data_IF_575775473501
#
_entry.id   IF_575775473501
#
_cell.length_a   1.000
_cell.length_b   1.000
_cell.length_c   1.000
_cell.angle_alpha   90.00
_cell.angle_beta   90.00
_cell.angle_gamma   90.00
#
_symmetry.space_group_name_H-M   'P 1'
#
loop_
_entity.id
_entity.type
_entity.pdbx_description
1 polymer ?
2 non-polymer ?
3 non-polymer ?
4 non-polymer ?
5 non-polymer ?
6 non-polymer ?
7 water ?
#
# COMPACT_ATOMS: atom_id res chain seq x y z
N UNK A 3 -26.51 1.74 -16.05
CA UNK A 3 -25.87 2.99 -16.47
C UNK A 3 -25.79 3.96 -15.29
N UNK A 4 -26.55 3.66 -14.25
CA UNK A 4 -26.64 4.46 -13.03
C UNK A 4 -26.89 3.47 -11.90
N UNK A 5 -25.85 2.71 -11.54
CA UNK A 5 -26.01 1.53 -10.70
C UNK A 5 -26.15 1.89 -9.23
N UNK A 6 -26.89 1.05 -8.50
CA UNK A 6 -27.21 1.29 -7.11
C UNK A 6 -26.45 0.30 -6.23
N UNK A 7 -25.85 0.82 -5.16
CA UNK A 7 -25.24 0.00 -4.12
C UNK A 7 -26.00 0.25 -2.82
N UNK A 8 -26.30 -0.83 -2.10
CA UNK A 8 -27.10 -0.77 -0.89
C UNK A 8 -26.25 -1.13 0.31
N UNK A 9 -26.57 -0.52 1.45
CA UNK A 9 -26.09 -1.01 2.74
C UNK A 9 -27.27 -1.77 3.36
N UNK A 10 -26.98 -2.94 3.93
CA UNK A 10 -28.05 -3.77 4.48
C UNK A 10 -28.12 -3.75 5.99
N UNK A 11 -27.20 -3.04 6.65
CA UNK A 11 -27.30 -2.78 8.07
C UNK A 11 -27.99 -1.46 8.36
N UNK A 12 -27.91 -0.50 7.41
CA UNK A 12 -28.53 0.82 7.54
C UNK A 12 -29.61 1.12 6.49
N UNK A 13 -29.77 0.27 5.47
CA UNK A 13 -30.68 0.47 4.35
C UNK A 13 -30.36 1.71 3.51
N UNK A 14 -29.16 2.28 3.66
CA UNK A 14 -28.77 3.47 2.92
C UNK A 14 -28.40 3.07 1.49
N UNK A 15 -28.86 3.86 0.53
CA UNK A 15 -28.62 3.60 -0.89
C UNK A 15 -27.85 4.76 -1.50
N UNK A 16 -26.83 4.44 -2.29
CA UNK A 16 -26.08 5.42 -3.06
C UNK A 16 -26.14 5.02 -4.53
N UNK A 17 -25.95 6.01 -5.41
CA UNK A 17 -26.01 5.79 -6.85
C UNK A 17 -24.65 6.06 -7.47
N UNK A 18 -24.13 5.08 -8.20
CA UNK A 18 -22.79 5.13 -8.77
C UNK A 18 -22.90 5.47 -10.26
N UNK A 19 -22.41 6.64 -10.64
CA UNK A 19 -22.14 6.97 -12.02
C UNK A 19 -20.67 7.19 -12.29
N UNK A 20 -19.84 7.18 -11.26
CA UNK A 20 -18.40 7.29 -11.43
C UNK A 20 -17.85 6.13 -12.25
N UNK A 21 -18.45 4.95 -12.12
CA UNK A 21 -17.98 3.78 -12.86
C UNK A 21 -18.06 3.98 -14.37
N UNK A 22 -18.85 4.95 -14.83
CA UNK A 22 -18.91 5.25 -16.26
C UNK A 22 -17.57 5.79 -16.77
N UNK A 23 -16.87 6.58 -15.94
CA UNK A 23 -15.55 7.07 -16.28
C UNK A 23 -14.51 5.95 -16.32
N UNK A 24 -14.81 4.78 -15.77
CA UNK A 24 -13.85 3.69 -15.72
C UNK A 24 -13.40 3.29 -17.12
N UNK A 25 -12.17 2.78 -17.18
CA UNK A 25 -11.51 2.57 -18.47
C UNK A 25 -10.94 1.16 -18.56
N UNK A 26 -10.22 0.73 -17.54
CA UNK A 26 -9.51 -0.54 -17.57
C UNK A 26 -10.44 -1.71 -17.29
N UNK A 27 -9.93 -2.91 -17.52
CA UNK A 27 -10.66 -4.14 -17.30
C UNK A 27 -10.44 -4.65 -15.87
N UNK A 28 -11.41 -5.43 -15.39
CA UNK A 28 -11.41 -5.93 -14.02
C UNK A 28 -10.96 -7.38 -13.90
N UNK A 29 -10.99 -8.16 -14.99
CA UNK A 29 -10.82 -9.59 -14.92
C UNK A 29 -12.12 -10.35 -14.90
N UNK A 30 -13.18 -9.75 -14.39
CA UNK A 30 -14.50 -10.37 -14.45
C UNK A 30 -15.07 -10.25 -15.85
N UNK A 31 -15.94 -11.18 -16.21
CA UNK A 31 -16.73 -11.08 -17.42
C UNK A 31 -18.21 -11.21 -17.05
N UNK A 32 -19.06 -11.21 -18.08
CA UNK A 32 -20.49 -11.39 -17.82
C UNK A 32 -20.78 -12.78 -17.25
N UNK A 33 -19.88 -13.73 -17.42
CA UNK A 33 -20.12 -15.12 -17.06
C UNK A 33 -19.13 -15.65 -16.03
N UNK A 34 -18.27 -14.81 -15.47
CA UNK A 34 -17.36 -15.26 -14.41
C UNK A 34 -16.95 -14.06 -13.59
N UNK A 35 -16.95 -14.22 -12.28
CA UNK A 35 -16.51 -13.18 -11.37
C UNK A 35 -15.18 -13.61 -10.78
N UNK A 36 -14.20 -12.70 -10.85
CA UNK A 36 -12.84 -12.97 -10.37
C UNK A 36 -12.45 -12.06 -9.22
N UNK A 37 -13.45 -11.48 -8.55
CA UNK A 37 -13.23 -10.58 -7.44
C UNK A 37 -12.44 -11.15 -6.29
N UNK A 38 -12.15 -12.44 -6.25
CA UNK A 38 -11.32 -12.97 -5.17
C UNK A 38 -9.96 -13.42 -5.67
N UNK A 39 -9.67 -13.21 -6.96
CA UNK A 39 -8.34 -13.45 -7.48
C UNK A 39 -7.43 -12.34 -6.97
N UNK A 40 -6.24 -12.72 -6.48
CA UNK A 40 -5.35 -11.76 -5.82
C UNK A 40 -4.71 -10.80 -6.83
N UNK A 41 -4.18 -11.33 -7.94
CA UNK A 41 -3.50 -10.53 -8.96
C UNK A 41 -4.07 -10.89 -10.33
N UNK A 42 -5.14 -10.22 -10.75
CA UNK A 42 -5.68 -10.49 -12.09
C UNK A 42 -4.97 -9.68 -13.17
N UNK A 43 -4.80 -10.30 -14.33
CA UNK A 43 -4.15 -9.67 -15.49
C UNK A 43 -4.34 -10.50 -16.74
N UNK A 52 6.86 -1.79 -21.92
CA UNK A 52 7.24 -0.56 -22.63
C UNK A 52 6.08 -0.07 -23.48
N UNK A 53 5.76 1.22 -23.37
CA UNK A 53 4.64 1.83 -24.09
C UNK A 53 5.14 2.61 -25.30
N UNK A 54 4.20 2.95 -26.19
CA UNK A 54 4.50 3.66 -27.42
C UNK A 54 3.92 5.08 -27.38
N UNK A 55 4.30 5.87 -28.38
CA UNK A 55 3.84 7.25 -28.46
C UNK A 55 2.40 7.37 -28.92
N UNK A 56 1.86 6.32 -29.55
CA UNK A 56 0.47 6.35 -29.99
C UNK A 56 -0.47 6.41 -28.79
N UNK A 57 -0.45 5.37 -27.95
CA UNK A 57 -1.37 5.29 -26.82
C UNK A 57 -1.15 6.39 -25.80
N UNK A 58 -0.05 7.14 -25.89
CA UNK A 58 0.32 8.04 -24.80
C UNK A 58 -0.52 9.31 -24.77
N UNK A 59 -0.95 9.85 -25.93
CA UNK A 59 -1.66 11.13 -25.87
C UNK A 59 -3.11 11.03 -25.39
N UNK A 60 -3.89 10.02 -25.78
CA UNK A 60 -5.19 9.84 -25.12
C UNK A 60 -5.06 9.77 -23.61
N UNK A 61 -4.02 9.10 -23.12
CA UNK A 61 -3.80 8.98 -21.68
C UNK A 61 -3.43 10.31 -21.05
N UNK A 62 -2.53 11.06 -21.70
CA UNK A 62 -2.24 12.41 -21.24
C UNK A 62 -3.47 13.29 -21.30
N UNK A 63 -4.14 13.31 -22.46
CA UNK A 63 -5.35 14.10 -22.66
C UNK A 63 -6.38 13.81 -21.56
N UNK A 64 -6.72 12.53 -21.40
CA UNK A 64 -7.68 12.12 -20.38
C UNK A 64 -7.26 12.63 -19.01
N UNK A 65 -5.98 12.47 -18.65
CA UNK A 65 -5.51 12.93 -17.35
C UNK A 65 -5.60 14.44 -17.23
N UNK A 66 -5.02 15.16 -18.20
CA UNK A 66 -5.07 16.62 -18.16
C UNK A 66 -6.49 17.15 -18.17
N UNK A 67 -7.39 16.47 -18.89
CA UNK A 67 -8.79 16.88 -18.92
C UNK A 67 -9.42 16.81 -17.55
N UNK A 68 -9.07 15.81 -16.73
CA UNK A 68 -9.65 15.71 -15.40
C UNK A 68 -8.89 16.57 -14.39
N UNK A 69 -7.61 16.86 -14.65
CA UNK A 69 -6.87 17.75 -13.77
C UNK A 69 -7.38 19.18 -13.87
N UNK A 70 -7.57 19.68 -15.10
CA UNK A 70 -8.07 21.04 -15.26
C UNK A 70 -9.55 21.11 -14.94
N UNK A 71 -10.29 20.03 -15.16
CA UNK A 71 -11.68 19.99 -14.71
C UNK A 71 -11.78 19.87 -13.20
N UNK A 72 -10.65 19.87 -12.49
CA UNK A 72 -10.66 19.80 -11.03
C UNK A 72 -10.17 21.05 -10.35
N UNK A 73 -9.47 21.94 -11.06
CA UNK A 73 -9.14 23.26 -10.53
C UNK A 73 -10.11 24.27 -11.13
N UNK A 74 -11.30 23.82 -11.51
CA UNK A 74 -12.38 24.66 -12.02
C UNK A 74 -11.98 25.41 -13.29
N UNK A 75 -11.08 24.82 -14.09
CA UNK A 75 -10.57 25.44 -15.32
C UNK A 75 -10.55 24.42 -16.45
N UNK A 76 -11.67 23.70 -16.61
CA UNK A 76 -11.78 22.72 -17.68
C UNK A 76 -11.91 23.41 -19.03
N UNK A 77 -11.15 22.92 -20.01
CA UNK A 77 -11.24 23.40 -21.38
C UNK A 77 -10.85 24.86 -21.55
N UNK A 78 -10.37 25.49 -20.48
CA UNK A 78 -10.07 26.91 -20.51
C UNK A 78 -8.79 27.18 -21.29
N UNK A 79 -8.25 28.40 -21.14
CA UNK A 79 -7.06 28.79 -21.89
C UNK A 79 -5.86 27.93 -21.51
N UNK A 80 -5.53 27.89 -20.21
CA UNK A 80 -4.32 27.18 -19.79
C UNK A 80 -4.42 25.69 -20.05
N UNK A 81 -5.64 25.12 -20.00
CA UNK A 81 -5.83 23.70 -20.31
C UNK A 81 -5.48 23.41 -21.77
N UNK A 82 -6.03 24.18 -22.70
CA UNK A 82 -5.76 23.92 -24.11
C UNK A 82 -4.29 24.10 -24.45
N UNK A 83 -3.60 25.03 -23.79
CA UNK A 83 -2.18 25.23 -24.05
C UNK A 83 -1.35 24.10 -23.46
N UNK A 84 -1.75 23.60 -22.28
CA UNK A 84 -1.06 22.45 -21.69
C UNK A 84 -1.29 21.20 -22.53
N UNK A 85 -2.53 21.00 -22.99
CA UNK A 85 -2.83 19.93 -23.93
C UNK A 85 -1.89 19.97 -25.12
N UNK A 86 -1.79 21.13 -25.77
CA UNK A 86 -0.88 21.29 -26.90
C UNK A 86 0.58 21.11 -26.46
N UNK A 87 0.94 21.67 -25.31
CA UNK A 87 2.30 21.55 -24.80
C UNK A 87 2.69 20.07 -24.65
N UNK A 88 1.80 19.26 -24.07
CA UNK A 88 2.10 17.84 -23.87
C UNK A 88 2.13 17.11 -25.20
N UNK A 89 1.17 17.40 -26.09
CA UNK A 89 1.18 16.83 -27.43
C UNK A 89 2.52 17.09 -28.12
N UNK A 90 3.00 18.33 -28.06
CA UNK A 90 4.28 18.68 -28.66
C UNK A 90 5.41 17.85 -28.09
N UNK A 91 5.46 17.70 -26.76
CA UNK A 91 6.55 16.95 -26.14
C UNK A 91 6.42 15.45 -26.42
N UNK A 92 5.20 14.95 -26.63
CA UNK A 92 5.03 13.54 -26.98
C UNK A 92 5.40 13.29 -28.44
N UNK A 93 5.20 14.28 -29.31
CA UNK A 93 5.79 14.19 -30.64
C UNK A 93 7.31 14.23 -30.56
N UNK A 94 7.84 15.19 -29.81
CA UNK A 94 9.28 15.43 -29.77
C UNK A 94 10.01 14.27 -29.12
N UNK A 95 9.65 13.95 -27.88
CA UNK A 95 10.40 12.99 -27.06
C UNK A 95 9.71 11.63 -26.95
N UNK A 96 8.55 11.45 -27.57
CA UNK A 96 7.74 10.24 -27.42
C UNK A 96 7.42 9.92 -25.96
N UNK A 97 7.48 10.93 -25.10
CA UNK A 97 7.09 10.87 -23.70
C UNK A 97 6.80 12.30 -23.26
N UNK A 98 6.61 12.51 -21.96
CA UNK A 98 6.42 13.88 -21.47
C UNK A 98 6.69 13.91 -19.98
N UNK A 99 6.71 15.13 -19.42
CA UNK A 99 6.96 15.35 -18.00
C UNK A 99 5.76 16.03 -17.37
N UNK A 100 5.40 15.59 -16.16
CA UNK A 100 4.31 16.20 -15.42
C UNK A 100 4.78 17.45 -14.69
N UNK A 101 3.91 18.46 -14.63
CA UNK A 101 4.12 19.57 -13.72
C UNK A 101 4.09 19.08 -12.28
N UNK A 102 4.79 19.80 -11.41
CA UNK A 102 4.74 19.49 -9.98
C UNK A 102 3.31 19.36 -9.48
N UNK A 103 2.45 20.29 -9.89
CA UNK A 103 1.05 20.24 -9.45
C UNK A 103 0.32 19.02 -10.01
N UNK A 104 0.63 18.65 -11.25
CA UNK A 104 0.00 17.50 -11.88
C UNK A 104 0.45 16.20 -11.22
N UNK A 105 1.71 16.16 -10.76
CA UNK A 105 2.23 15.00 -10.07
C UNK A 105 1.57 14.81 -8.72
N UNK A 106 1.31 15.91 -8.00
CA UNK A 106 0.68 15.82 -6.68
C UNK A 106 -0.78 15.36 -6.82
N UNK A 107 -1.50 15.96 -7.77
CA UNK A 107 -2.86 15.57 -8.09
C UNK A 107 -2.95 14.11 -8.48
N UNK A 108 -2.10 13.69 -9.43
CA UNK A 108 -2.13 12.32 -9.89
C UNK A 108 -1.88 11.33 -8.77
N UNK A 109 -0.82 11.58 -8.00
CA UNK A 109 -0.52 10.71 -6.87
C UNK A 109 -1.69 10.63 -5.91
N UNK A 110 -2.24 11.79 -5.53
CA UNK A 110 -3.37 11.80 -4.60
C UNK A 110 -4.56 11.03 -5.16
N UNK A 111 -4.72 11.03 -6.48
CA UNK A 111 -5.88 10.36 -7.06
C UNK A 111 -5.63 8.89 -7.29
N UNK A 112 -4.38 8.48 -7.52
CA UNK A 112 -4.04 7.07 -7.49
C UNK A 112 -4.41 6.44 -6.15
N UNK A 113 -4.17 7.16 -5.06
CA UNK A 113 -4.63 6.70 -3.76
C UNK A 113 -6.15 6.74 -3.67
N UNK A 114 -6.74 7.86 -4.10
CA UNK A 114 -8.19 8.00 -4.08
C UNK A 114 -8.89 6.86 -4.81
N UNK A 115 -8.25 6.29 -5.83
CA UNK A 115 -8.85 5.28 -6.67
C UNK A 115 -8.47 3.86 -6.26
N UNK A 116 -7.58 3.70 -5.29
CA UNK A 116 -7.16 2.40 -4.76
C UNK A 116 -8.32 1.67 -4.12
N UNK A 117 -9.04 0.86 -4.90
CA UNK A 117 -10.29 0.28 -4.40
C UNK A 117 -10.08 -0.68 -3.23
N UNK A 118 -8.86 -1.19 -3.04
CA UNK A 118 -8.58 -2.09 -1.91
C UNK A 118 -8.19 -1.34 -0.63
N UNK A 119 -8.16 -0.01 -0.66
CA UNK A 119 -7.70 0.77 0.48
C UNK A 119 -8.89 1.23 1.34
N UNK A 120 -8.94 0.74 2.58
CA UNK A 120 -9.92 1.21 3.54
C UNK A 120 -9.58 2.58 4.12
N UNK A 121 -8.35 3.07 3.92
CA UNK A 121 -7.93 4.31 4.57
C UNK A 121 -8.07 5.54 3.70
N UNK A 122 -8.84 5.46 2.63
CA UNK A 122 -8.84 6.53 1.64
C UNK A 122 -9.52 7.81 2.10
N UNK A 123 -10.17 7.84 3.27
CA UNK A 123 -10.79 9.08 3.71
C UNK A 123 -9.74 10.19 3.80
N UNK A 124 -8.47 9.83 3.94
CA UNK A 124 -7.36 10.76 4.09
C UNK A 124 -6.70 11.12 2.76
N UNK A 125 -7.26 10.65 1.63
CA UNK A 125 -6.53 10.65 0.37
C UNK A 125 -6.00 12.03 0.00
N UNK A 126 -6.73 13.10 0.34
CA UNK A 126 -6.26 14.44 -0.03
C UNK A 126 -5.11 14.93 0.85
N UNK A 127 -5.00 14.44 2.09
CA UNK A 127 -3.89 14.78 2.96
C UNK A 127 -2.76 13.79 2.68
N UNK A 128 -2.09 14.01 1.55
CA UNK A 128 -0.98 13.18 1.12
C UNK A 128 0.17 14.10 0.75
N UNK A 129 1.32 13.86 1.38
CA UNK A 129 2.52 14.65 1.13
C UNK A 129 3.29 14.00 -0.01
N UNK A 130 3.47 14.73 -1.10
CA UNK A 130 4.11 14.17 -2.28
C UNK A 130 5.55 14.67 -2.30
N UNK A 131 6.50 13.74 -2.34
CA UNK A 131 7.90 14.10 -2.48
C UNK A 131 8.34 13.82 -3.90
N UNK A 132 8.76 14.86 -4.59
CA UNK A 132 9.19 14.75 -5.99
C UNK A 132 10.66 14.39 -5.98
N UNK A 133 10.96 13.12 -6.29
CA UNK A 133 12.34 12.66 -6.41
C UNK A 133 12.71 12.36 -7.85
N UNK A 134 12.01 12.98 -8.80
CA UNK A 134 12.31 12.81 -10.21
C UNK A 134 13.65 13.39 -10.64
N UNK A 135 14.37 14.08 -9.75
CA UNK A 135 15.73 14.51 -10.09
C UNK A 135 16.79 13.51 -9.64
N UNK A 136 16.37 12.36 -9.13
CA UNK A 136 17.27 11.34 -8.63
C UNK A 136 17.96 10.62 -9.79
N UNK A 137 19.17 10.12 -9.52
CA UNK A 137 19.98 9.46 -10.53
C UNK A 137 20.73 8.23 -10.03
N UNK A 138 21.00 8.11 -8.74
CA UNK A 138 21.82 7.04 -8.20
C UNK A 138 21.09 6.39 -7.03
N UNK A 139 21.56 5.18 -6.68
CA UNK A 139 20.98 4.47 -5.54
C UNK A 139 21.14 5.26 -4.26
N UNK A 140 22.32 5.87 -4.05
CA UNK A 140 22.53 6.70 -2.87
C UNK A 140 21.52 7.82 -2.78
N UNK A 141 21.25 8.49 -3.90
CA UNK A 141 20.18 9.47 -3.92
C UNK A 141 18.85 8.88 -3.49
N UNK A 142 18.54 7.67 -3.97
CA UNK A 142 17.31 7.00 -3.56
C UNK A 142 17.31 6.74 -2.07
N UNK A 143 18.40 6.20 -1.54
CA UNK A 143 18.53 6.04 -0.10
C UNK A 143 18.22 7.33 0.63
N UNK A 144 18.88 8.42 0.24
CA UNK A 144 18.66 9.71 0.88
C UNK A 144 17.18 10.11 0.83
N UNK A 145 16.56 9.99 -0.34
CA UNK A 145 15.15 10.34 -0.48
C UNK A 145 14.28 9.46 0.41
N UNK A 146 14.59 8.18 0.48
CA UNK A 146 13.79 7.25 1.28
C UNK A 146 13.96 7.56 2.77
N UNK A 147 15.18 7.91 3.20
CA UNK A 147 15.39 8.28 4.60
C UNK A 147 14.57 9.51 4.97
N UNK A 148 14.52 10.52 4.09
CA UNK A 148 13.71 11.69 4.38
C UNK A 148 12.21 11.34 4.34
N UNK A 149 11.83 10.40 3.49
CA UNK A 149 10.44 9.95 3.49
C UNK A 149 10.11 9.30 4.84
N UNK A 150 10.91 8.32 5.25
CA UNK A 150 10.68 7.64 6.53
C UNK A 150 10.65 8.63 7.69
N UNK A 151 11.68 9.46 7.78
CA UNK A 151 11.70 10.50 8.83
C UNK A 151 10.39 11.29 8.80
N UNK A 152 10.07 11.88 7.65
CA UNK A 152 8.92 12.77 7.57
C UNK A 152 7.64 12.02 7.93
N UNK A 153 7.42 10.86 7.31
CA UNK A 153 6.15 10.16 7.50
C UNK A 153 6.00 9.65 8.93
N UNK A 154 7.11 9.36 9.60
CA UNK A 154 7.03 8.86 10.96
C UNK A 154 6.68 9.97 11.94
N UNK A 155 7.33 11.12 11.82
CA UNK A 155 6.94 12.29 12.62
C UNK A 155 6.86 11.93 14.10
N UNK A 156 7.88 11.22 14.58
CA UNK A 156 8.01 10.85 15.98
C UNK A 156 6.77 10.13 16.51
N UNK A 157 6.05 9.45 15.63
CA UNK A 157 4.89 8.69 15.99
C UNK A 157 3.56 9.32 15.60
N UNK A 158 3.55 10.63 15.35
CA UNK A 158 2.35 11.27 14.82
C UNK A 158 2.40 11.14 13.29
N UNK A 159 2.06 9.94 12.83
CA UNK A 159 2.33 9.53 11.46
C UNK A 159 1.54 10.38 10.45
N UNK A 160 2.14 10.54 9.28
CA UNK A 160 1.69 11.44 8.23
C UNK A 160 1.82 10.70 6.92
N UNK A 161 0.82 10.87 6.06
CA UNK A 161 0.81 10.14 4.80
C UNK A 161 1.77 10.78 3.84
N UNK A 162 2.52 9.95 3.11
CA UNK A 162 3.51 10.47 2.18
C UNK A 162 3.79 9.49 1.06
N UNK A 163 4.29 10.00 -0.07
CA UNK A 163 4.78 9.19 -1.17
C UNK A 163 6.01 9.88 -1.76
N UNK A 164 6.98 9.08 -2.21
CA UNK A 164 8.18 9.59 -2.88
C UNK A 164 8.21 8.99 -4.28
N UNK A 165 8.38 9.85 -5.29
CA UNK A 165 8.19 9.49 -6.70
C UNK A 165 9.51 9.66 -7.43
N UNK A 166 10.18 8.54 -7.73
CA UNK A 166 11.43 8.51 -8.47
C UNK A 166 11.15 8.60 -9.96
N UNK A 167 12.19 8.83 -10.79
CA UNK A 167 11.95 9.12 -12.22
C UNK A 167 11.08 8.05 -12.91
N UNK A 168 10.23 8.52 -13.82
CA UNK A 168 9.33 7.62 -14.52
C UNK A 168 10.11 6.69 -15.44
N UNK A 169 9.50 5.53 -15.73
CA UNK A 169 10.05 4.65 -16.75
C UNK A 169 10.24 5.41 -18.05
N UNK A 170 11.33 5.08 -18.77
CA UNK A 170 11.56 5.63 -20.09
C UNK A 170 11.55 4.47 -21.07
N UNK A 171 12.69 3.83 -21.33
CA UNK A 171 12.77 2.73 -22.28
C UNK A 171 12.28 1.42 -21.70
N UNK A 172 12.43 1.22 -20.38
CA UNK A 172 12.11 -0.02 -19.72
C UNK A 172 13.33 -0.75 -19.16
N UNK A 173 14.50 -0.49 -19.73
CA UNK A 173 15.76 -1.04 -19.22
C UNK A 173 16.48 -0.08 -18.29
N UNK A 174 15.91 1.11 -18.07
CA UNK A 174 16.48 2.08 -17.16
C UNK A 174 15.45 2.43 -16.10
N UNK A 175 15.01 1.41 -15.36
CA UNK A 175 13.94 1.56 -14.38
C UNK A 175 14.49 1.80 -12.99
N UNK A 176 13.86 2.71 -12.26
CA UNK A 176 14.10 2.87 -10.84
C UNK A 176 13.22 1.89 -10.08
N UNK A 177 13.84 1.09 -9.22
CA UNK A 177 13.06 0.12 -8.46
C UNK A 177 13.58 0.03 -7.03
N UNK A 178 12.66 -0.01 -6.08
CA UNK A 178 12.94 -0.45 -4.72
C UNK A 178 12.61 -1.94 -4.66
N UNK A 179 13.63 -2.78 -4.40
CA UNK A 179 13.40 -4.22 -4.45
C UNK A 179 12.65 -4.74 -3.23
N UNK A 180 12.73 -4.03 -2.11
CA UNK A 180 11.94 -4.33 -0.93
C UNK A 180 10.47 -4.14 -1.25
N UNK A 181 9.63 -5.04 -0.72
CA UNK A 181 8.20 -4.85 -0.88
C UNK A 181 7.68 -3.75 0.03
N UNK A 182 8.37 -3.51 1.14
CA UNK A 182 8.10 -2.39 2.04
C UNK A 182 9.43 -1.85 2.55
N UNK A 183 9.52 -0.53 2.71
CA UNK A 183 10.76 0.09 3.18
C UNK A 183 11.23 -0.53 4.49
N UNK A 184 10.29 -0.92 5.35
CA UNK A 184 10.60 -1.48 6.66
C UNK A 184 9.92 -2.85 6.77
N UNK A 185 10.73 -3.91 6.68
CA UNK A 185 10.23 -5.27 6.86
C UNK A 185 11.22 -6.03 7.73
N UNK A 186 10.70 -6.99 8.49
CA UNK A 186 11.58 -7.85 9.27
C UNK A 186 12.10 -8.99 8.39
N UNK A 187 13.31 -9.44 8.70
CA UNK A 187 13.92 -10.52 7.93
C UNK A 187 13.29 -11.85 8.29
N UNK A 188 13.31 -12.76 7.31
CA UNK A 188 12.94 -14.14 7.54
C UNK A 188 14.07 -15.10 7.19
N UNK A 189 14.37 -16.02 8.09
CA UNK A 189 15.46 -16.97 7.90
C UNK A 189 14.93 -18.38 8.08
N UNK A 190 15.14 -19.23 7.08
CA UNK A 190 14.90 -20.65 7.21
C UNK A 190 15.96 -21.28 8.13
N UNK A 191 15.59 -22.39 8.76
CA UNK A 191 16.44 -23.02 9.76
C UNK A 191 17.01 -24.34 9.25
N UNK A 192 17.89 -25.00 10.01
CA UNK A 192 18.23 -26.40 9.66
C UNK A 192 17.01 -27.31 9.64
N UNK A 193 16.16 -27.23 10.67
CA UNK A 193 14.94 -28.03 10.69
C UNK A 193 13.82 -27.44 9.83
N UNK A 194 14.16 -26.61 8.85
CA UNK A 194 13.19 -26.13 7.88
C UNK A 194 12.38 -24.93 8.32
N UNK A 195 11.99 -24.89 9.60
CA UNK A 195 11.12 -23.85 10.12
C UNK A 195 11.75 -22.46 9.98
N UNK A 196 10.99 -21.42 10.31
CA UNK A 196 11.37 -20.06 9.95
C UNK A 196 11.49 -19.19 11.19
N UNK A 197 12.64 -18.53 11.33
CA UNK A 197 12.81 -17.43 12.27
C UNK A 197 12.49 -16.12 11.56
N UNK A 198 11.88 -15.19 12.30
CA UNK A 198 11.54 -13.90 11.73
C UNK A 198 10.26 -13.93 10.91
N UNK A 199 10.24 -13.18 9.81
CA UNK A 199 9.03 -13.08 9.01
C UNK A 199 9.13 -14.04 7.82
N UNK A 200 8.32 -15.11 7.78
CA UNK A 200 8.40 -16.03 6.63
C UNK A 200 8.09 -15.37 5.29
N UNK A 201 7.32 -14.28 5.26
CA UNK A 201 6.98 -13.64 4.00
C UNK A 201 8.23 -13.22 3.23
N UNK A 202 9.27 -12.81 3.95
CA UNK A 202 10.44 -12.16 3.37
C UNK A 202 11.64 -13.08 3.23
N UNK A 203 11.46 -14.40 3.43
CA UNK A 203 12.59 -15.32 3.42
C UNK A 203 13.35 -15.23 2.11
N UNK A 204 12.64 -15.14 0.98
CA UNK A 204 13.31 -15.05 -0.30
C UNK A 204 14.09 -13.75 -0.41
N UNK A 205 13.46 -12.63 -0.05
CA UNK A 205 14.15 -11.34 -0.13
C UNK A 205 15.31 -11.27 0.86
N UNK A 206 15.12 -11.81 2.07
CA UNK A 206 16.20 -11.85 3.05
C UNK A 206 17.40 -12.60 2.50
N UNK A 207 17.19 -13.66 1.71
CA UNK A 207 18.32 -14.39 1.14
C UNK A 207 18.95 -13.64 -0.02
N UNK A 208 18.17 -12.84 -0.75
CA UNK A 208 18.73 -11.99 -1.81
C UNK A 208 19.66 -10.95 -1.21
N UNK A 209 19.29 -10.37 -0.06
CA UNK A 209 20.16 -9.42 0.60
C UNK A 209 21.46 -10.08 1.06
N UNK A 210 21.37 -11.30 1.60
CA UNK A 210 22.60 -12.00 1.95
C UNK A 210 23.44 -12.26 0.70
N UNK A 211 22.77 -12.60 -0.40
CA UNK A 211 23.46 -12.82 -1.67
C UNK A 211 24.20 -11.57 -2.16
N UNK A 212 23.69 -10.37 -1.83
CA UNK A 212 24.29 -9.12 -2.24
C UNK A 212 25.24 -8.55 -1.20
N UNK A 213 25.50 -9.29 -0.12
CA UNK A 213 26.45 -8.89 0.89
C UNK A 213 25.89 -8.47 2.23
N UNK A 214 24.60 -8.67 2.48
CA UNK A 214 24.05 -8.31 3.78
C UNK A 214 24.55 -9.27 4.84
N UNK A 215 24.89 -8.73 5.99
CA UNK A 215 25.35 -9.50 7.13
C UNK A 215 24.15 -9.64 8.07
N UNK A 216 23.54 -10.81 8.04
CA UNK A 216 22.29 -11.00 8.76
C UNK A 216 22.54 -11.18 10.25
N UNK A 217 21.88 -10.41 11.11
CA UNK A 217 21.92 -10.70 12.55
C UNK A 217 20.94 -11.80 12.94
N UNK A 218 20.85 -12.85 12.13
CA UNK A 218 19.85 -13.93 12.17
C UNK A 218 19.05 -14.02 13.48
N UNK A 219 18.21 -13.03 13.72
CA UNK A 219 17.26 -13.05 14.82
C UNK A 219 15.83 -12.87 14.33
N UNK A 220 14.95 -12.37 15.19
CA UNK A 220 13.54 -12.24 14.86
C UNK A 220 13.26 -10.98 14.07
N UNK A 221 13.15 -9.86 14.79
CA UNK A 221 12.72 -8.59 14.23
C UNK A 221 13.93 -7.76 13.78
N UNK A 222 14.64 -8.32 12.80
CA UNK A 222 15.76 -7.63 12.17
C UNK A 222 15.24 -6.81 11.01
N UNK A 223 15.40 -5.49 11.08
CA UNK A 223 14.95 -4.62 10.00
C UNK A 223 15.82 -4.88 8.79
N UNK A 224 15.18 -5.20 7.66
CA UNK A 224 15.94 -5.49 6.44
C UNK A 224 16.65 -4.25 5.94
N UNK A 225 17.69 -4.43 5.13
CA UNK A 225 18.30 -3.29 4.44
C UNK A 225 17.48 -2.95 3.20
N UNK A 226 17.74 -1.77 2.66
CA UNK A 226 17.15 -1.36 1.40
C UNK A 226 17.98 -1.89 0.23
N UNK A 227 17.30 -2.39 -0.80
CA UNK A 227 17.94 -2.73 -2.06
C UNK A 227 17.39 -1.80 -3.13
N UNK A 228 18.18 -0.80 -3.52
CA UNK A 228 17.72 0.27 -4.39
C UNK A 228 18.38 0.15 -5.75
N UNK A 229 17.55 0.10 -6.80
CA UNK A 229 17.99 0.05 -8.19
C UNK A 229 17.72 1.41 -8.82
N UNK A 230 18.75 2.01 -9.40
CA UNK A 230 18.64 3.33 -10.01
C UNK A 230 18.97 3.24 -11.50
N UNK A 231 18.11 3.83 -12.33
CA UNK A 231 18.33 3.94 -13.77
C UNK A 231 18.66 2.59 -14.39
N UNK A 232 17.99 1.54 -13.91
CA UNK A 232 18.24 0.19 -14.39
C UNK A 232 19.55 -0.43 -13.97
N UNK A 233 20.38 0.26 -13.19
CA UNK A 233 21.62 -0.35 -12.73
C UNK A 233 21.34 -1.40 -11.64
N UNK A 234 22.31 -2.29 -11.46
CA UNK A 234 22.15 -3.33 -10.44
C UNK A 234 21.98 -2.69 -9.06
N UNK A 235 21.14 -3.24 -8.21
CA UNK A 235 20.78 -2.55 -6.97
C UNK A 235 21.83 -2.72 -5.88
N UNK A 236 21.76 -1.82 -4.89
CA UNK A 236 22.79 -1.67 -3.87
C UNK A 236 22.13 -1.59 -2.50
N UNK A 237 22.81 -2.15 -1.49
CA UNK A 237 22.24 -2.24 -0.15
C UNK A 237 22.53 -0.99 0.67
N UNK A 238 21.52 -0.53 1.41
CA UNK A 238 21.68 0.55 2.38
C UNK A 238 20.85 0.24 3.62
N UNK A 239 21.45 0.49 4.78
CA UNK A 239 20.80 0.24 6.06
C UNK A 239 20.20 1.53 6.60
N UNK A 240 18.88 1.54 6.74
CA UNK A 240 18.17 2.67 7.35
C UNK A 240 18.72 2.90 8.76
N UNK A 241 19.09 4.12 9.11
CA UNK A 241 19.56 4.38 10.47
C UNK A 241 18.49 4.00 11.48
N UNK A 242 18.82 3.12 12.43
CA UNK A 242 17.78 2.58 13.33
C UNK A 242 17.02 3.64 14.11
N UNK A 243 17.61 4.82 14.30
CA UNK A 243 16.89 5.93 14.92
C UNK A 243 15.70 6.38 14.07
N UNK A 244 15.71 6.07 12.76
CA UNK A 244 14.60 6.40 11.89
C UNK A 244 13.55 5.31 11.84
N UNK A 245 13.88 4.11 12.34
CA UNK A 245 12.97 2.98 12.32
C UNK A 245 12.29 2.91 13.69
N UNK A 246 11.06 3.42 13.75
CA UNK A 246 10.31 3.50 14.99
C UNK A 246 9.59 2.18 15.21
N UNK A 247 9.78 1.61 16.39
CA UNK A 247 9.22 0.30 16.70
C UNK A 247 8.39 0.39 17.96
N UNK A 248 7.30 -0.37 17.98
CA UNK A 248 6.38 -0.44 19.11
C UNK A 248 6.47 -1.83 19.71
N UNK A 249 6.93 -1.98 20.96
CA UNK A 249 6.88 -3.30 21.62
C UNK A 249 5.47 -3.56 22.15
N UNK A 250 4.98 -4.77 21.89
CA UNK A 250 3.58 -5.10 22.08
C UNK A 250 3.36 -5.64 23.49
N UNK A 251 2.55 -4.94 24.28
CA UNK A 251 2.13 -5.42 25.59
C UNK A 251 0.61 -5.40 25.66
N UNK A 252 0.06 -6.25 26.56
CA UNK A 252 -1.38 -6.26 26.79
C UNK A 252 -1.73 -5.42 28.02
N UNK A 253 -2.93 -4.80 28.02
CA UNK A 253 -3.36 -4.03 29.20
C UNK A 253 -4.00 -4.89 30.29
N UNK A 254 -3.83 -6.21 30.21
CA UNK A 254 -4.24 -7.08 31.31
C UNK A 254 -3.18 -8.14 31.55
N UNK A 255 -2.82 -8.88 30.50
CA UNK A 255 -2.01 -10.08 30.61
C UNK A 255 -0.54 -9.69 30.62
N UNK A 256 0.03 -9.60 31.83
CA UNK A 256 1.41 -9.16 31.98
C UNK A 256 2.41 -10.15 31.39
N UNK A 257 2.02 -11.41 31.17
CA UNK A 257 2.90 -12.32 30.44
C UNK A 257 3.03 -11.94 28.98
N UNK A 258 2.31 -10.91 28.52
CA UNK A 258 2.34 -10.55 27.11
C UNK A 258 3.69 -9.96 26.72
N UNK A 259 4.36 -9.25 27.64
CA UNK A 259 5.71 -8.75 27.34
C UNK A 259 6.67 -9.92 27.16
N UNK A 260 6.45 -11.00 27.90
CA UNK A 260 7.30 -12.18 27.78
C UNK A 260 7.24 -12.77 26.38
N UNK A 261 6.10 -12.62 25.71
CA UNK A 261 6.01 -12.96 24.29
C UNK A 261 7.10 -12.24 23.49
N UNK A 262 7.47 -11.03 23.91
CA UNK A 262 8.58 -10.32 23.32
C UNK A 262 8.35 -9.96 21.86
N UNK A 263 7.15 -9.52 21.53
CA UNK A 263 6.83 -9.08 20.18
C UNK A 263 6.93 -7.56 20.07
N UNK A 264 7.02 -7.10 18.82
CA UNK A 264 7.12 -5.70 18.46
C UNK A 264 6.87 -5.60 16.96
N UNK A 265 6.48 -4.42 16.53
CA UNK A 265 6.28 -4.19 15.11
C UNK A 265 6.69 -2.77 14.77
N UNK A 266 7.02 -2.55 13.51
CA UNK A 266 7.38 -1.22 13.10
C UNK A 266 6.13 -0.34 12.97
N UNK A 267 6.33 0.96 13.15
CA UNK A 267 5.20 1.86 13.11
C UNK A 267 4.74 2.21 11.72
N UNK A 268 5.59 2.03 10.71
CA UNK A 268 5.40 2.68 9.41
C UNK A 268 5.17 1.69 8.29
N UNK A 269 3.93 1.50 7.85
CA UNK A 269 3.65 0.68 6.67
C UNK A 269 3.90 1.50 5.42
N UNK A 270 4.88 1.10 4.63
CA UNK A 270 5.37 1.92 3.53
C UNK A 270 5.67 0.97 2.38
N UNK A 271 4.69 0.79 1.51
CA UNK A 271 4.82 -0.18 0.43
C UNK A 271 5.64 0.44 -0.69
N UNK A 272 6.56 -0.35 -1.25
CA UNK A 272 7.54 0.17 -2.18
C UNK A 272 7.62 -0.60 -3.50
N UNK A 273 6.80 -1.64 -3.69
CA UNK A 273 6.99 -2.53 -4.82
C UNK A 273 5.99 -2.28 -5.94
N UNK A 274 5.15 -1.27 -5.81
CA UNK A 274 4.06 -1.03 -6.74
C UNK A 274 4.40 0.06 -7.72
N UNK A 275 3.63 0.12 -8.79
CA UNK A 275 3.84 1.06 -9.86
C UNK A 275 2.74 2.12 -9.82
N UNK A 276 3.15 3.39 -9.86
CA UNK A 276 2.23 4.51 -9.95
C UNK A 276 2.06 4.91 -11.42
N UNK A 277 0.81 4.97 -11.87
CA UNK A 277 0.46 5.31 -13.25
C UNK A 277 -0.27 6.65 -13.27
N UNK A 278 0.29 7.62 -13.99
CA UNK A 278 -0.29 8.96 -14.08
C UNK A 278 -0.22 9.40 -15.53
N UNK A 279 -1.38 9.65 -16.15
CA UNK A 279 -1.41 10.08 -17.54
C UNK A 279 -0.56 9.26 -18.49
N UNK A 280 -0.58 7.93 -18.35
CA UNK A 280 0.19 7.06 -19.20
C UNK A 280 1.65 6.90 -18.80
N UNK A 281 2.14 7.72 -17.87
CA UNK A 281 3.49 7.62 -17.37
C UNK A 281 3.56 6.59 -16.24
N UNK A 282 4.66 5.83 -16.20
CA UNK A 282 4.82 4.72 -15.27
C UNK A 282 5.99 5.00 -14.33
N UNK A 283 5.68 5.21 -13.05
CA UNK A 283 6.70 5.43 -12.03
C UNK A 283 6.92 4.12 -11.28
N UNK A 284 7.98 3.41 -11.65
CA UNK A 284 8.24 2.04 -11.18
C UNK A 284 8.74 2.00 -9.74
N UNK A 285 8.99 3.17 -9.14
CA UNK A 285 9.48 3.24 -7.77
C UNK A 285 8.80 4.43 -7.14
N UNK A 286 7.86 4.14 -6.25
CA UNK A 286 7.03 5.21 -5.69
C UNK A 286 6.57 4.86 -4.28
N UNK A 287 7.48 4.62 -3.34
CA UNK A 287 7.05 4.11 -2.03
C UNK A 287 6.07 5.07 -1.36
N UNK A 288 4.97 4.52 -0.87
CA UNK A 288 3.96 5.33 -0.20
C UNK A 288 3.70 4.72 1.16
N UNK A 289 3.43 5.58 2.13
CA UNK A 289 3.24 5.14 3.51
C UNK A 289 2.02 5.83 4.10
N UNK A 290 1.31 5.08 4.95
CA UNK A 290 0.31 5.68 5.82
C UNK A 290 0.54 5.35 7.28
N UNK A 291 -0.47 4.81 7.94
CA UNK A 291 -0.35 4.22 9.27
C UNK A 291 -1.10 2.90 9.25
N UNK A 292 -0.84 2.08 10.27
CA UNK A 292 -1.43 0.75 10.29
C UNK A 292 -2.87 0.80 10.82
N UNK A 293 -3.74 0.06 10.15
CA UNK A 293 -4.91 -0.48 10.81
C UNK A 293 -4.46 -1.70 11.61
N UNK A 294 -4.94 -1.81 12.84
CA UNK A 294 -4.39 -2.78 13.77
C UNK A 294 -4.35 -4.19 13.22
N UNK A 295 -5.40 -4.60 12.51
CA UNK A 295 -5.52 -6.01 12.10
C UNK A 295 -4.43 -6.43 11.12
N UNK A 296 -3.87 -5.48 10.36
CA UNK A 296 -2.77 -5.84 9.47
C UNK A 296 -1.65 -6.52 10.23
N UNK A 297 -1.35 -6.03 11.43
CA UNK A 297 -0.28 -6.60 12.25
C UNK A 297 -0.79 -7.79 13.06
N UNK A 298 -1.84 -7.58 13.87
CA UNK A 298 -2.23 -8.58 14.84
C UNK A 298 -2.92 -9.79 14.24
N UNK A 299 -3.61 -9.61 13.12
CA UNK A 299 -4.31 -10.71 12.47
C UNK A 299 -3.41 -11.35 11.40
N UNK A 300 -3.01 -10.55 10.41
CA UNK A 300 -2.31 -11.10 9.25
C UNK A 300 -0.83 -11.33 9.54
N UNK A 301 -0.12 -10.27 9.98
CA UNK A 301 1.31 -10.39 10.23
C UNK A 301 1.59 -11.43 11.33
N UNK A 302 0.80 -11.42 12.39
CA UNK A 302 1.10 -12.27 13.55
C UNK A 302 0.47 -13.66 13.47
N UNK A 303 -0.66 -13.82 12.76
CA UNK A 303 -1.45 -15.04 12.87
C UNK A 303 -1.70 -15.80 11.56
N UNK A 304 -1.42 -15.23 10.39
CA UNK A 304 -1.38 -16.05 9.19
C UNK A 304 -0.51 -17.28 9.45
N UNK A 305 -0.97 -18.44 8.96
CA UNK A 305 -0.18 -19.66 9.10
C UNK A 305 1.22 -19.47 8.54
N UNK A 306 1.31 -18.86 7.36
CA UNK A 306 2.57 -18.66 6.67
C UNK A 306 3.27 -17.36 7.08
N UNK A 307 2.85 -16.73 8.18
CA UNK A 307 3.58 -15.60 8.75
C UNK A 307 4.05 -15.97 10.15
N UNK A 308 3.99 -15.02 11.09
CA UNK A 308 4.61 -15.23 12.40
C UNK A 308 3.95 -16.36 13.18
N UNK A 309 2.67 -16.63 12.91
CA UNK A 309 1.99 -17.86 13.35
C UNK A 309 2.12 -18.06 14.86
N UNK A 310 1.67 -17.06 15.61
CA UNK A 310 1.84 -17.06 17.06
C UNK A 310 0.62 -17.56 17.81
N UNK A 311 -0.48 -17.86 17.13
CA UNK A 311 -1.69 -18.32 17.84
C UNK A 311 -1.40 -19.49 18.76
N UNK A 312 -0.38 -20.30 18.47
CA UNK A 312 0.04 -21.38 19.37
C UNK A 312 0.33 -20.87 20.77
N UNK A 313 1.29 -19.94 20.89
CA UNK A 313 1.74 -19.51 22.21
C UNK A 313 0.68 -18.68 22.93
N UNK A 314 0.02 -17.79 22.20
CA UNK A 314 -0.95 -16.90 22.85
C UNK A 314 -2.10 -17.70 23.45
N UNK A 315 -2.51 -18.78 22.77
CA UNK A 315 -3.52 -19.65 23.36
C UNK A 315 -3.01 -20.28 24.64
N UNK A 316 -1.81 -20.84 24.60
CA UNK A 316 -1.21 -21.50 25.75
C UNK A 316 -1.28 -20.64 27.00
N UNK A 317 -0.61 -19.48 26.97
CA UNK A 317 -0.49 -18.64 28.15
C UNK A 317 -1.82 -18.08 28.64
N UNK A 318 -2.90 -18.26 27.88
CA UNK A 318 -4.22 -17.80 28.28
C UNK A 318 -5.03 -18.85 29.03
N UNK A 319 -4.50 -20.08 29.17
CA UNK A 319 -5.20 -21.22 29.75
C UNK A 319 -6.35 -21.66 28.85
N UNK A 320 -6.04 -22.04 27.61
CA UNK A 320 -7.05 -22.28 26.58
C UNK A 320 -7.18 -23.77 26.22
N UNK A 321 -8.43 -24.15 25.91
CA UNK A 321 -8.78 -25.46 25.37
C UNK A 321 -8.29 -25.63 23.95
N UNK A 322 -7.12 -26.22 23.75
CA UNK A 322 -6.55 -26.35 22.42
C UNK A 322 -6.78 -27.71 21.76
N UNK A 323 -7.40 -28.65 22.48
CA UNK A 323 -7.68 -29.96 21.88
C UNK A 323 -8.65 -29.84 20.72
N UNK A 324 -9.84 -29.30 20.99
CA UNK A 324 -10.91 -29.23 20.01
C UNK A 324 -10.76 -28.00 19.13
N UNK A 325 -11.07 -28.17 17.85
CA UNK A 325 -11.17 -27.03 16.94
C UNK A 325 -12.32 -26.10 17.34
N UNK A 326 -13.41 -26.66 17.86
CA UNK A 326 -14.64 -25.91 18.12
C UNK A 326 -14.62 -25.18 19.46
N UNK A 327 -13.51 -25.20 20.20
CA UNK A 327 -13.43 -24.34 21.37
C UNK A 327 -13.16 -22.89 21.02
N UNK A 328 -12.91 -22.59 19.74
CA UNK A 328 -12.61 -21.22 19.26
C UNK A 328 -11.42 -20.61 20.00
N UNK A 329 -10.50 -21.44 20.47
CA UNK A 329 -9.28 -20.92 21.08
C UNK A 329 -8.52 -20.04 20.10
N UNK A 330 -8.61 -20.35 18.80
CA UNK A 330 -7.93 -19.50 17.81
C UNK A 330 -8.54 -18.11 17.76
N UNK A 331 -9.87 -18.01 17.75
CA UNK A 331 -10.52 -16.71 17.75
C UNK A 331 -10.21 -15.93 19.02
N UNK A 332 -10.29 -16.61 20.16
CA UNK A 332 -10.15 -15.95 21.45
C UNK A 332 -8.75 -15.35 21.60
N UNK A 333 -7.72 -16.12 21.22
CA UNK A 333 -6.36 -15.58 21.23
C UNK A 333 -6.19 -14.47 20.20
N UNK A 334 -6.96 -14.55 19.11
CA UNK A 334 -6.82 -13.54 18.06
C UNK A 334 -7.31 -12.18 18.52
N UNK A 335 -8.41 -12.13 19.28
CA UNK A 335 -8.87 -10.84 19.79
C UNK A 335 -7.85 -10.26 20.77
N UNK A 336 -7.33 -11.08 21.69
CA UNK A 336 -6.36 -10.58 22.65
C UNK A 336 -5.15 -9.97 21.95
N UNK A 337 -4.66 -10.61 20.89
CA UNK A 337 -3.50 -10.09 20.18
C UNK A 337 -3.77 -8.69 19.63
N UNK A 338 -4.99 -8.48 19.11
CA UNK A 338 -5.29 -7.20 18.48
C UNK A 338 -5.63 -6.11 19.50
N UNK A 339 -6.20 -6.46 20.67
CA UNK A 339 -6.31 -5.49 21.76
C UNK A 339 -4.93 -5.02 22.17
N UNK A 340 -3.96 -5.94 22.17
CA UNK A 340 -2.61 -5.63 22.62
C UNK A 340 -1.89 -4.71 21.65
N UNK A 341 -1.95 -5.04 20.35
CA UNK A 341 -1.29 -4.20 19.36
C UNK A 341 -1.83 -2.78 19.42
N UNK A 342 -3.17 -2.65 19.46
CA UNK A 342 -3.78 -1.33 19.55
C UNK A 342 -3.34 -0.59 20.81
N UNK A 343 -3.48 -1.23 21.97
CA UNK A 343 -3.05 -0.62 23.22
C UNK A 343 -1.59 -0.20 23.16
N UNK A 344 -0.73 -1.09 22.67
CA UNK A 344 0.71 -0.81 22.66
C UNK A 344 1.03 0.39 21.78
N UNK A 345 0.40 0.46 20.60
CA UNK A 345 0.64 1.61 19.72
C UNK A 345 0.11 2.90 20.33
N UNK A 346 -1.11 2.88 20.89
CA UNK A 346 -1.69 4.08 21.47
C UNK A 346 -0.94 4.55 22.70
N UNK A 347 -0.51 3.61 23.54
CA UNK A 347 0.25 3.99 24.74
C UNK A 347 1.60 4.58 24.41
N UNK A 348 2.10 4.43 23.17
CA UNK A 348 3.33 5.08 22.72
C UNK A 348 3.06 6.27 21.82
N UNK A 349 1.82 6.75 21.76
CA UNK A 349 1.44 7.86 20.89
C UNK A 349 1.85 7.62 19.43
N UNK A 350 1.84 6.36 19.02
CA UNK A 350 2.11 6.00 17.63
C UNK A 350 0.79 5.80 16.92
N UNK A 351 0.60 6.53 15.82
CA UNK A 351 -0.68 6.52 15.12
C UNK A 351 -1.05 5.11 14.71
N UNK A 352 -2.26 4.69 15.07
CA UNK A 352 -2.83 3.42 14.65
C UNK A 352 -4.34 3.58 14.67
N UNK A 353 -5.03 2.78 13.85
CA UNK A 353 -6.49 2.83 13.76
C UNK A 353 -7.01 1.41 13.93
N UNK A 354 -8.08 1.26 14.70
CA UNK A 354 -8.69 -0.04 14.86
C UNK A 354 -9.66 -0.26 13.71
N UNK A 355 -9.99 -1.52 13.46
CA UNK A 355 -10.78 -1.85 12.28
C UNK A 355 -12.24 -1.39 12.40
N UNK A 356 -12.72 -1.08 13.60
CA UNK A 356 -14.05 -0.47 13.70
C UNK A 356 -14.00 0.99 13.30
N UNK A 357 -13.06 1.73 13.84
CA UNK A 357 -12.95 3.13 13.46
C UNK A 357 -12.59 3.28 12.00
N UNK A 358 -11.72 2.40 11.50
CA UNK A 358 -11.26 2.53 10.10
C UNK A 358 -12.38 2.21 9.13
N UNK A 359 -13.19 1.20 9.43
CA UNK A 359 -14.26 0.83 8.52
C UNK A 359 -15.46 1.78 8.62
N UNK A 360 -15.74 2.32 9.81
CA UNK A 360 -16.73 3.39 9.87
C UNK A 360 -16.26 4.60 9.06
N UNK A 361 -14.99 4.99 9.21
CA UNK A 361 -14.47 6.11 8.45
C UNK A 361 -14.67 5.89 6.95
N UNK A 362 -14.53 4.64 6.50
CA UNK A 362 -14.60 4.35 5.08
C UNK A 362 -16.03 4.46 4.54
N UNK A 363 -17.01 3.96 5.30
CA UNK A 363 -18.40 4.22 4.93
C UNK A 363 -18.64 5.71 4.80
N UNK A 364 -18.19 6.48 5.80
CA UNK A 364 -18.31 7.92 5.75
C UNK A 364 -17.62 8.48 4.51
N UNK A 365 -16.43 7.97 4.19
CA UNK A 365 -15.73 8.37 2.97
C UNK A 365 -16.51 7.95 1.74
N UNK A 366 -17.04 6.73 1.74
CA UNK A 366 -17.84 6.27 0.62
C UNK A 366 -19.02 7.20 0.36
N UNK A 367 -19.64 7.72 1.43
CA UNK A 367 -20.76 8.64 1.25
C UNK A 367 -20.30 9.93 0.59
N UNK A 368 -19.12 10.43 0.98
CA UNK A 368 -18.61 11.66 0.38
C UNK A 368 -18.33 11.47 -1.11
N UNK A 369 -17.73 10.35 -1.50
CA UNK A 369 -17.38 10.15 -2.90
C UNK A 369 -18.62 10.01 -3.78
N UNK A 370 -19.63 9.28 -3.32
CA UNK A 370 -20.83 9.13 -4.15
C UNK A 370 -21.52 10.47 -4.37
N UNK A 371 -21.39 11.41 -3.43
CA UNK A 371 -22.03 12.72 -3.58
C UNK A 371 -21.22 13.64 -4.48
N UNK A 372 -20.00 14.00 -4.07
CA UNK A 372 -19.21 14.97 -4.82
C UNK A 372 -18.42 14.36 -5.98
N UNK A 373 -18.53 13.05 -6.19
CA UNK A 373 -17.80 12.40 -7.27
C UNK A 373 -18.62 11.38 -8.03
N UNK A 374 -19.74 10.92 -7.50
CA UNK A 374 -20.59 9.97 -8.20
C UNK A 374 -20.24 8.52 -7.97
N UNK A 375 -19.37 8.21 -7.02
CA UNK A 375 -19.00 6.83 -6.76
C UNK A 375 -17.69 6.72 -6.03
N UNK A 376 -17.40 5.47 -5.64
CA UNK A 376 -16.16 5.15 -4.94
C UNK A 376 -15.83 3.71 -5.27
N UNK A 377 -14.85 3.45 -6.14
CA UNK A 377 -14.46 2.07 -6.44
C UNK A 377 -13.98 1.38 -5.17
N UNK A 378 -14.54 0.21 -4.89
CA UNK A 378 -14.25 -0.44 -3.61
C UNK A 378 -14.25 -1.95 -3.78
N UNK A 379 -13.27 -2.60 -3.15
CA UNK A 379 -13.03 -4.04 -3.25
C UNK A 379 -13.45 -4.64 -1.92
N UNK A 380 -14.65 -5.21 -1.90
CA UNK A 380 -15.18 -5.75 -0.65
C UNK A 380 -14.26 -6.79 -0.08
N UNK A 381 -13.78 -7.71 -0.94
CA UNK A 381 -12.89 -8.77 -0.50
C UNK A 381 -11.73 -8.23 0.33
N UNK A 382 -11.22 -7.03 -0.01
CA UNK A 382 -10.09 -6.39 0.69
C UNK A 382 -10.50 -5.36 1.74
N UNK A 383 -11.66 -4.71 1.59
CA UNK A 383 -12.08 -3.70 2.56
C UNK A 383 -12.51 -4.34 3.88
N UNK A 384 -13.28 -5.43 3.82
CA UNK A 384 -13.75 -6.05 5.07
C UNK A 384 -12.54 -6.54 5.86
N UNK A 385 -12.39 -6.18 7.14
CA UNK A 385 -11.19 -6.57 7.88
C UNK A 385 -11.13 -8.08 8.10
N UNK A 386 -9.94 -8.61 8.37
CA UNK A 386 -9.76 -10.07 8.40
C UNK A 386 -10.19 -10.71 9.71
N UNK A 387 -10.85 -9.95 10.58
CA UNK A 387 -11.44 -10.47 11.80
C UNK A 387 -12.74 -9.71 12.02
N UNK A 388 -13.72 -10.38 12.62
CA UNK A 388 -14.95 -9.70 13.02
C UNK A 388 -15.61 -8.97 11.85
N UNK A 389 -15.57 -9.61 10.67
CA UNK A 389 -16.11 -8.98 9.47
C UNK A 389 -17.47 -8.33 9.67
N UNK A 390 -18.44 -9.11 10.15
CA UNK A 390 -19.82 -8.62 10.09
C UNK A 390 -20.17 -7.64 11.20
N UNK A 391 -19.33 -7.50 12.24
CA UNK A 391 -19.64 -6.47 13.23
C UNK A 391 -19.07 -5.13 12.83
N UNK A 392 -18.41 -5.03 11.63
CA UNK A 392 -18.00 -3.76 11.05
C UNK A 392 -18.98 -3.33 9.96
N UNK A 393 -19.18 -2.02 9.79
CA UNK A 393 -20.21 -1.55 8.83
C UNK A 393 -19.90 -1.86 7.39
N UNK A 394 -18.66 -2.24 7.04
CA UNK A 394 -18.36 -2.46 5.63
C UNK A 394 -18.82 -3.83 5.17
N UNK A 395 -18.91 -4.81 6.09
CA UNK A 395 -19.41 -6.13 5.70
C UNK A 395 -20.77 -6.04 5.03
N UNK A 396 -21.59 -5.09 5.47
CA UNK A 396 -22.98 -4.95 5.02
C UNK A 396 -23.13 -3.97 3.88
N UNK A 397 -22.01 -3.40 3.42
CA UNK A 397 -22.00 -2.37 2.40
C UNK A 397 -21.67 -3.01 1.06
N UNK A 398 -22.65 -3.04 0.17
CA UNK A 398 -22.39 -3.40 -1.21
C UNK A 398 -21.43 -2.39 -1.82
N UNK A 399 -20.50 -2.89 -2.62
CA UNK A 399 -19.44 -2.07 -3.19
C UNK A 399 -19.26 -2.42 -4.65
N UNK A 400 -19.16 -1.40 -5.49
CA UNK A 400 -18.81 -1.58 -6.90
C UNK A 400 -17.31 -1.41 -7.03
N UNK A 401 -16.64 -2.40 -7.61
CA UNK A 401 -15.22 -2.33 -7.93
C UNK A 401 -15.06 -2.04 -9.41
N UNK A 402 -14.17 -1.10 -9.72
CA UNK A 402 -13.81 -0.73 -11.09
C UNK A 402 -12.51 0.06 -11.05
N UNK A 403 -11.84 0.09 -12.19
CA UNK A 403 -10.48 0.58 -12.27
C UNK A 403 -10.50 2.00 -12.84
N UNK A 404 -10.23 2.98 -12.00
CA UNK A 404 -10.01 4.35 -12.45
C UNK A 404 -8.51 4.62 -12.51
N UNK A 405 -8.17 5.69 -13.23
CA UNK A 405 -6.80 6.16 -13.33
C UNK A 405 -6.77 7.65 -13.02
N UNK A 406 -5.67 8.17 -12.46
CA UNK A 406 -4.40 7.57 -12.02
C UNK A 406 -4.59 6.43 -11.02
N UNK A 407 -3.60 5.53 -10.94
CA UNK A 407 -3.76 4.33 -10.13
C UNK A 407 -2.40 3.78 -9.72
N UNK A 408 -2.41 3.05 -8.62
CA UNK A 408 -1.31 2.16 -8.25
C UNK A 408 -1.58 0.78 -8.81
N UNK A 409 -0.59 0.21 -9.49
CA UNK A 409 -0.67 -1.12 -10.08
C UNK A 409 0.41 -2.02 -9.51
N UNK A 410 0.10 -3.31 -9.46
CA UNK A 410 1.09 -4.31 -9.10
C UNK A 410 2.09 -4.43 -10.24
N UNK A 411 3.30 -4.83 -9.88
CA UNK A 411 4.36 -5.00 -10.86
C UNK A 411 5.23 -6.15 -10.39
N UNK A 412 5.83 -6.91 -11.30
CA UNK A 412 6.63 -8.06 -10.88
C UNK A 412 7.83 -7.66 -10.04
N UNK A 413 8.27 -8.60 -9.22
CA UNK A 413 9.50 -8.40 -8.47
C UNK A 413 10.66 -8.17 -9.43
N UNK A 414 11.59 -7.28 -9.12
CA UNK A 414 12.63 -6.92 -10.10
C UNK A 414 13.60 -8.05 -10.40
N UNK A 415 13.81 -8.97 -9.46
CA UNK A 415 14.80 -10.01 -9.69
C UNK A 415 14.35 -11.06 -10.70
N UNK A 416 13.07 -11.09 -11.07
CA UNK A 416 12.57 -11.96 -12.12
C UNK A 416 12.70 -11.35 -13.51
N UNK A 417 12.95 -10.05 -13.59
CA UNK A 417 12.85 -9.30 -14.83
C UNK A 417 14.10 -8.52 -15.20
N UNK A 418 14.95 -8.21 -14.22
CA UNK A 418 16.07 -7.29 -14.42
C UNK A 418 17.23 -8.00 -15.11
N UNK A 419 17.58 -7.54 -16.31
CA UNK A 419 18.75 -8.06 -17.02
C UNK A 419 20.00 -7.65 -16.25
N UNK A 420 20.55 -8.56 -15.45
CA UNK A 420 21.74 -8.31 -14.66
C UNK A 420 22.96 -8.09 -15.55
N UNK A 421 24.09 -7.72 -14.96
CA UNK A 421 25.33 -7.60 -15.71
C UNK A 421 26.51 -7.74 -14.77
N UNK A 422 26.49 -6.98 -13.68
CA UNK A 422 27.50 -7.09 -12.65
C UNK A 422 27.46 -8.45 -11.96
X LIG B 1 -4.31 -1.16 0.78
X LIG B 1 -5.14 0.92 5.07
X LIG B 1 -2.69 4.83 3.44
X LIG B 1 -2.68 3.01 -1.07
X LIG B 1 -4.63 -1.00 2.11
X LIG B 1 -5.03 -2.04 3.05
X LIG B 1 -5.25 -1.47 4.24
X LIG B 1 -5.02 -0.05 4.10
X LIG B 1 -5.69 -2.21 5.53
X LIG B 1 -5.14 -3.55 2.75
X LIG B 1 -3.73 -4.03 2.46
X LIG B 1 -3.48 -5.34 3.14
X LIG B 1 -4.47 -5.94 3.63
X LIG B 1 -2.30 -5.80 3.19
X LIG B 1 -4.54 2.17 4.99
X LIG B 1 -4.50 3.13 6.07
X LIG B 1 -3.85 4.21 5.62
X LIG B 1 -3.42 3.96 4.25
X LIG B 1 -5.13 2.95 7.46
X LIG B 1 -3.60 5.47 6.48
X LIG B 1 -3.61 6.68 5.90
X LIG B 1 -2.46 4.68 2.09
X LIG B 1 -1.70 5.58 1.25
X LIG B 1 -1.69 5.08 0.00
X LIG B 1 -2.44 3.84 0.01
X LIG B 1 -1.06 6.87 1.82
X LIG B 1 -1.06 5.61 -1.31
X LIG B 1 -0.58 6.85 -1.47
X LIG B 1 -3.09 1.72 -0.97
X LIG B 1 -3.11 0.75 -2.04
X LIG B 1 -3.57 -0.42 -1.53
X LIG B 1 -3.84 -0.21 -0.12
X LIG B 1 -2.70 1.08 -3.49
X LIG B 1 -3.81 -1.77 -2.24
X LIG B 1 -2.66 -2.24 -3.11
X LIG B 1 -2.97 -3.67 -3.50
X LIG B 1 -3.63 -3.90 -4.57
X LIG B 1 -2.54 -4.58 -2.75
X LIG B 1 -4.65 0.19 2.80
X LIG B 1 -3.86 2.70 3.88
X LIG B 1 -2.89 3.62 1.30
X LIG B 1 -3.54 1.11 0.18
X LIG B 1 -4.13 1.99 1.91
X LIG C 1 -7.89 -8.57 2.10
X LIG C 1 -6.85 -7.81 2.57
X LIG C 1 -7.12 -6.62 3.14
X LIG C 1 -5.56 -8.24 2.47
X LIG C 1 -5.28 -9.44 1.88
X LIG C 1 -4.11 -9.85 1.78
X LIG C 1 -6.33 -10.20 1.39
X LIG C 1 -7.64 -9.76 1.51
X LIG C 1 -6.08 -11.38 0.79
X LIG C 1 -8.67 -10.49 1.02
X LIG C 1 -7.08 -11.85 -0.16
X LIG C 1 -8.47 -11.81 0.47
X LIG C 1 -6.81 -13.28 -0.65
X LIG C 1 -6.51 -14.02 0.52
X LIG C 1 -8.03 -13.86 -1.40
X LIG C 1 -7.79 -15.27 -1.91
X LIG C 1 -8.30 -13.05 -2.55
X LIG D 1 -8.35 5.88 8.70
X LIG D 1 -7.58 5.59 9.65
X LIG D 1 -9.51 5.44 8.62
X LIG D 1 -7.81 6.74 7.60
X LIG E 1 -16.77 -9.78 -10.39
X LIG F 1 -0.95 -1.05 3.55
X LIG F 1 -0.24 2.45 2.33
X LIG F 1 -0.44 -3.99 1.20
X LIG F 1 0.55 -4.83 1.72
X LIG F 1 -1.38 0.44 5.34
X LIG F 1 -1.04 1.53 4.55
X LIG F 1 -0.65 1.31 3.23
X LIG F 1 -0.60 0.02 2.73
X LIG F 1 -0.21 -0.18 1.41
X LIG F 1 -0.17 -1.46 0.91
X LIG F 1 -0.53 -2.62 1.76
X LIG F 1 -0.90 -2.36 3.07
X LIG F 1 0.72 -6.13 1.23
X LIG F 1 -0.08 -6.58 0.20
X LIG F 1 -1.05 -5.74 -0.34
X LIG F 1 -1.22 -4.44 0.16
X LIG F 1 0.08 -7.98 -0.36
X LIG F 1 0.22 -1.65 -0.37
X LIG F 1 -1.32 -0.81 4.82
X LIG F 1 -1.76 0.61 6.62
X LIG F 1 0.03 -8.98 0.71
X LIG F 1 -2.17 -3.64 -0.38
#
# INVERSE_FOLDING_TARGET
CPRFLKVKNWETDVVLTDTLHLKSTLETGCTEHICMGSIMLPSQHTRKPEDVATKDQLFPLAKEFLDQYYSSIKRFGSKAHMDRLEEVNKEIESTSTYQLKDTELIYGAKHAWRNASRCVGRIQWSKLQVFDARDCTTAHGMFNYICNHVKYATNKGNLRSAITIFPQRTDGKHDFRVWNSQLIRYAGYKQPDGSTLGDPANVQFTEICIQQGWKAPRGRFDVLPLLLQANGNDPELFQIPPELVLEVPIRHPKFDWFKDLGLKWYGLPAVSNMLLEIGGLEFSACPFSGWYMGTEIGVRDYCDNSRYNILEEVAKKMDLDMRKTSSLWKDQALVEINIAVLYSFQSDKVTIVDHHSATESFIKHMENEYRCRGGCPADWVWIVPPMSGSITPVFHQEMLNYRLTPSFEYQPDPWNTHVWKG
HEM CHA CHB CHC CHD C1A C2A C3A C4A CMA CAA CBA CGA O1A O2A C1B C2B C3B C4B CMB CAB CBB C1C C2C C3C C4C CMC CAC CBC C1D C2D C3D C4D CMD CAD CBD CGD O1D O2D NA NB NC ND FE
H4B N1 C2 N2 N3 C4 O4 C4A C8A N5 N8 C6 C7 C9 O9 C10 C11 O10
ACT C O OXT CH3
ZN ZN
A1BUF C10 C11 C21 C22 C02 C03 C04 C05 C06 C07 C08 C09 C23 C24 C25 C26 C27 F07 N01 N02 N28 O26
#
